data_IF_298917118037
#
_entry.id   IF_298917118037
#
_cell.length_a   1.000
_cell.length_b   1.000
_cell.length_c   1.000
_cell.angle_alpha   90.00
_cell.angle_beta   90.00
_cell.angle_gamma   90.00
#
_symmetry.space_group_name_H-M   'P 1'
#
loop_
_entity.id
_entity.type
_entity.pdbx_description
1 polymer ?
#
# COMPACT_ATOMS: atom_id res chain seq x y z
N UNK A 1 -8.83 -20.07 -9.33
CA UNK A 1 -8.45 -19.27 -10.42
C UNK A 1 -6.96 -19.12 -10.01
N UNK A 2 -5.98 -19.24 -10.96
CA UNK A 2 -4.82 -18.22 -11.18
C UNK A 2 -4.17 -16.66 -11.08
N UNK A 3 -4.12 -16.46 -10.22
CA UNK A 3 -3.91 -14.52 -10.55
C UNK A 3 -2.90 -14.30 -10.31
N UNK A 4 -2.45 -13.55 -11.45
CA UNK A 4 -1.56 -13.09 -11.66
C UNK A 4 -0.99 -11.69 -11.23
N UNK A 5 -0.40 -11.26 -10.65
CA UNK A 5 0.17 -9.68 -10.21
C UNK A 5 1.26 -9.21 -10.50
N UNK A 6 0.78 -8.22 -11.97
CA UNK A 6 1.72 -6.97 -12.04
C UNK A 6 2.43 -6.27 -10.88
N UNK A 7 3.67 -6.62 -10.33
CA UNK A 7 4.34 -5.87 -9.22
C UNK A 7 5.37 -6.84 -8.85
N UNK A 8 5.94 -5.30 -8.42
CA UNK A 8 7.81 -5.60 -7.81
C UNK A 8 8.08 -4.98 -6.29
N UNK A 9 6.52 -4.04 -5.66
CA UNK A 9 7.23 -3.83 -4.67
C UNK A 9 7.01 -4.40 -3.48
N UNK A 10 7.34 -3.98 -2.04
CA UNK A 10 7.60 -5.05 -1.08
C UNK A 10 6.03 -4.85 -0.40
N UNK A 11 5.18 -3.83 -0.70
CA UNK A 11 3.86 -3.85 0.15
C UNK A 11 3.00 -4.29 -0.33
N UNK A 12 2.68 -4.47 -1.74
CA UNK A 12 1.05 -4.67 -2.72
C UNK A 12 1.17 -6.21 -2.57
N UNK A 13 2.44 -6.65 -2.67
CA UNK A 13 2.46 -8.47 -2.31
C UNK A 13 1.70 -8.94 -1.10
N UNK A 14 1.66 -8.38 0.05
CA UNK A 14 0.99 -8.51 0.96
C UNK A 14 -0.13 -7.91 1.36
N UNK A 15 -1.31 -7.18 0.37
CA UNK A 15 -2.47 -7.00 0.69
C UNK A 15 -3.01 -7.89 -0.12
N UNK A 16 -4.03 -7.64 -1.53
CA UNK A 16 -4.98 -8.50 -1.96
C UNK A 16 -4.29 -9.87 -2.49
N UNK A 17 -2.96 -9.85 -3.17
CA UNK A 17 -2.65 -11.03 -3.20
C UNK A 17 -2.57 -12.38 -2.12
N UNK A 18 -2.70 -11.78 -1.35
CA UNK A 18 -2.62 -12.69 -0.02
C UNK A 18 -4.06 -12.81 0.57
N UNK A 19 -4.93 -11.87 0.40
CA UNK A 19 -6.47 -11.87 0.45
C UNK A 19 -7.13 -13.15 -0.75
N UNK A 20 -6.45 -12.92 -1.97
CA UNK A 20 -6.92 -13.81 -3.15
C UNK A 20 -6.89 -15.04 -2.68
N UNK A 21 -5.15 -15.46 -2.04
CA UNK A 21 -4.43 -16.41 -1.78
C UNK A 21 -5.88 -17.09 -0.75
N UNK A 22 -5.78 -16.38 0.76
CA UNK A 22 -6.85 -16.85 1.44
C UNK A 22 -8.59 -17.44 1.47
N UNK A 23 -8.64 -16.76 0.09
CA UNK A 23 -9.75 -17.11 -1.19
C UNK A 23 -9.51 -18.42 -1.47
N UNK A 24 -8.60 -19.27 -1.20
CA UNK A 24 -8.50 -20.35 -2.69
C UNK A 24 -7.69 -20.49 -3.72
N UNK A 25 -7.41 -18.82 -3.94
CA UNK A 25 -6.85 -19.18 -5.61
C UNK A 25 -5.22 -19.09 -5.27
N UNK A 26 -4.55 -19.71 -6.56
CA UNK A 26 -3.35 -19.35 -7.15
C UNK A 26 -2.57 -18.20 -7.70
N UNK A 27 -1.44 -17.75 -6.73
CA UNK A 27 -1.25 -16.25 -6.44
C UNK A 27 0.21 -16.82 -7.55
N UNK A 28 0.69 -16.19 -8.22
CA UNK A 28 1.41 -15.72 -8.52
C UNK A 28 2.16 -13.81 -8.40
N UNK A 29 3.59 -13.09 -8.17
CA UNK A 29 3.87 -12.32 -7.92
C UNK A 29 5.11 -12.17 -9.32
N UNK A 30 5.15 -11.01 -10.30
CA UNK A 30 5.55 -10.79 -11.17
C UNK A 30 7.45 -10.81 -11.02
N UNK A 31 7.31 -9.86 -10.00
CA UNK A 31 8.70 -9.18 -9.82
C UNK A 31 8.83 -8.30 -11.29
N UNK A 32 9.90 -7.70 -11.22
CA UNK A 32 10.05 -6.60 -12.27
C UNK A 32 9.70 -7.11 -13.51
N UNK A 33 9.16 -6.66 -14.56
CA UNK A 33 8.86 -7.28 -16.02
C UNK A 33 9.53 -6.69 -16.68
N UNK A 34 9.68 -7.84 -18.13
CA UNK A 34 10.62 -7.40 -19.15
C UNK A 34 9.61 -7.58 -20.52
N UNK A 35 10.17 -7.10 -21.41
CA UNK A 35 9.87 -8.10 -22.79
C UNK A 35 10.23 -9.37 -22.97
N UNK A 36 11.14 -9.88 -22.58
CA UNK A 36 11.55 -11.51 -22.65
C UNK A 36 11.25 -12.44 -21.15
N UNK A 37 10.63 -11.83 -20.11
CA UNK A 37 9.78 -12.81 -18.92
C UNK A 37 8.89 -12.64 -19.16
N UNK A 38 8.18 -11.38 -19.33
CA UNK A 38 6.26 -11.45 -19.31
C UNK A 38 5.38 -12.47 -19.94
N UNK A 39 6.13 -12.92 -21.71
CA UNK A 39 5.34 -13.75 -22.28
C UNK A 39 6.18 -15.09 -21.70
N UNK A 40 7.41 -15.76 -21.19
CA UNK A 40 7.39 -16.91 -20.87
C UNK A 40 6.27 -16.97 -19.34
N UNK A 41 6.35 -15.56 -18.26
CA UNK A 41 5.47 -16.00 -16.77
C UNK A 41 3.92 -16.14 -17.41
N UNK A 42 3.59 -15.98 -18.27
CA UNK A 42 1.97 -16.28 -19.04
C UNK A 42 2.07 -17.17 -19.43
N UNK A 43 2.96 -18.28 -20.27
CA UNK A 43 3.00 -19.57 -20.70
C UNK A 43 2.92 -20.44 -19.90
N UNK A 44 3.57 -20.13 -18.53
CA UNK A 44 4.23 -21.13 -17.78
C UNK A 44 2.62 -21.13 -16.65
N UNK A 45 2.60 -19.94 -16.17
CA UNK A 45 1.23 -19.77 -15.19
C UNK A 45 0.19 -19.54 -15.56
N UNK A 46 0.29 -19.78 -16.76
CA UNK A 46 -1.95 -19.57 -17.73
C UNK A 46 -2.51 -18.72 -16.84
N UNK A 47 -1.98 -17.57 -16.29
CA UNK A 47 -3.22 -16.42 -15.41
C UNK A 47 -4.89 -16.97 -16.11
N UNK A 48 -5.56 -17.08 -14.98
CA UNK A 48 -7.00 -16.62 -15.56
C UNK A 48 -7.67 -14.74 -15.48
N UNK A 49 -6.86 -14.71 -14.70
CA UNK A 49 -6.91 -13.21 -14.27
C UNK A 49 -5.55 -12.70 -14.20
N UNK A 50 -5.36 -11.15 -14.43
CA UNK A 50 -4.27 -10.32 -14.48
C UNK A 50 -4.98 -9.31 -13.55
N UNK A 51 -4.29 -8.69 -12.28
CA UNK A 51 -4.24 -7.49 -11.37
C UNK A 51 -2.82 -6.90 -11.28
N UNK A 52 -3.40 -5.47 -11.43
CA UNK A 52 -1.95 -4.33 -11.23
C UNK A 52 -2.41 -3.94 -10.36
N UNK A 53 -1.83 -3.04 -9.34
CA UNK A 53 -2.16 -2.22 -8.22
C UNK A 53 -1.63 -0.60 -7.97
N UNK A 54 -2.23 0.27 -8.30
CA UNK A 54 -1.61 1.53 -8.09
C UNK A 54 -0.65 2.30 -8.73
N UNK A 55 0.50 2.74 -8.26
CA UNK A 55 1.86 3.33 -9.40
C UNK A 55 2.39 2.51 -8.53
N UNK A 56 4.15 2.35 -9.50
CA UNK A 56 4.96 1.42 -9.11
C UNK A 56 5.80 1.26 -10.24
N UNK A 57 6.78 0.35 -9.77
CA UNK A 57 7.48 0.40 -10.97
C UNK A 57 7.20 -0.24 -12.15
N UNK A 58 6.48 -0.85 -12.34
CA UNK A 58 5.73 -1.57 -12.94
C UNK A 58 4.84 -0.74 -14.19
N UNK A 59 4.70 0.48 -14.05
CA UNK A 59 3.60 1.26 -14.18
C UNK A 59 4.56 2.41 -14.86
N UNK A 60 5.64 2.08 -15.58
CA UNK A 60 6.28 2.74 -16.10
C UNK A 60 5.20 3.28 -17.98
N UNK A 61 4.94 4.10 -18.70
CA UNK A 61 4.40 4.45 -19.90
C UNK A 61 4.83 2.81 -21.20
N UNK A 62 6.26 2.39 -20.88
CA UNK A 62 6.69 1.55 -21.69
C UNK A 62 6.11 -0.50 -21.19
N UNK A 63 5.88 -0.01 -19.92
CA UNK A 63 5.59 -1.58 -19.11
C UNK A 63 3.90 -1.28 -19.58
N UNK A 64 3.37 -0.31 -19.15
CA UNK A 64 1.90 -0.25 -19.45
C UNK A 64 1.66 -0.64 -20.97
N UNK A 65 2.20 -0.36 -21.48
CA UNK A 65 1.88 -0.77 -23.22
C UNK A 65 2.23 -2.12 -23.54
N UNK A 66 3.65 -2.94 -22.46
CA UNK A 66 3.86 -4.07 -22.78
C UNK A 66 3.09 -4.91 -22.03
N UNK A 67 2.17 -4.62 -21.07
CA UNK A 67 1.23 -5.22 -20.05
C UNK A 67 0.01 -5.85 -21.45
N UNK A 68 -0.68 -4.80 -21.84
CA UNK A 68 -1.52 -4.30 -22.44
C UNK A 68 -1.26 -5.34 -23.60
N UNK A 69 -0.28 -5.25 -24.83
CA UNK A 69 0.36 -5.65 -25.79
C UNK A 69 0.35 -7.26 -25.74
N UNK A 70 0.78 -8.43 -24.27
CA UNK A 70 1.31 -9.13 -23.95
C UNK A 70 -0.26 -9.87 -23.59
N UNK A 71 -0.95 -9.34 -22.97
CA UNK A 71 -2.31 -9.96 -21.77
C UNK A 71 -3.83 -9.62 -22.91
N UNK A 72 -3.59 -8.58 -23.76
CA UNK A 72 -4.95 -8.94 -24.60
C UNK A 72 -5.14 -9.63 -25.65
N UNK A 73 -4.36 -10.27 -26.69
CA UNK A 73 -4.15 -11.10 -27.63
C UNK A 73 -4.53 -12.92 -26.90
N UNK A 74 -4.53 -12.72 -25.44
CA UNK A 74 -4.96 -14.14 -24.48
C UNK A 74 -5.93 -13.86 -23.92
N UNK A 75 -6.75 -12.86 -24.69
CA UNK A 75 -7.78 -12.57 -23.92
C UNK A 75 -8.43 -13.04 -22.14
N UNK A 76 -7.07 -12.56 -20.97
CA UNK A 76 -7.00 -12.60 -20.43
C UNK A 76 -7.41 -11.43 -19.27
N UNK A 77 -8.27 -11.49 -18.60
CA UNK A 77 -8.99 -10.34 -18.29
C UNK A 77 -7.88 -9.88 -17.56
N UNK A 78 -7.62 -7.94 -17.71
CA UNK A 78 -6.77 -7.21 -16.83
C UNK A 78 -7.33 -6.27 -16.14
N UNK A 79 -7.52 -6.16 -14.81
CA UNK A 79 -7.89 -5.14 -13.52
C UNK A 79 -6.41 -4.35 -12.98
N UNK A 80 -7.46 -3.03 -12.84
CA UNK A 80 -6.26 -2.22 -12.45
C UNK A 80 -7.17 -1.32 -10.93
N UNK A 81 -6.81 -1.95 -9.38
CA UNK A 81 -7.22 -1.38 -8.72
C UNK A 81 -6.04 0.43 -8.50
N UNK A 82 -7.40 1.59 -8.64
CA UNK A 82 -6.71 2.82 -8.64
C UNK A 82 -6.84 3.21 -6.91
N UNK A 83 -5.49 2.92 -6.40
CA UNK A 83 -5.28 3.26 -5.08
C UNK A 83 -4.79 4.72 -4.76
N UNK A 84 -4.45 5.54 -5.96
CA UNK A 84 -4.07 6.79 -5.59
C UNK A 84 -5.02 7.93 -6.17
N UNK A 85 -6.41 7.35 -6.44
CA UNK A 85 -7.42 7.91 -6.15
C UNK A 85 -8.05 8.69 -5.17
N UNK A 86 -8.52 9.77 -4.95
CA UNK A 86 -8.89 10.76 -5.80
C UNK A 86 -7.93 11.85 -6.18
N UNK A 87 -6.37 11.92 -5.52
CA UNK A 87 -5.96 12.79 -5.82
C UNK A 87 -5.00 12.78 -7.13
N UNK A 88 -4.96 11.72 -7.34
CA UNK A 88 -3.99 11.30 -8.98
C UNK A 88 -4.92 10.74 -10.11
N UNK A 89 -6.19 10.86 -10.04
CA UNK A 89 -7.18 10.54 -11.07
C UNK A 89 -7.04 10.83 -12.78
N UNK A 90 -6.48 12.54 -12.56
CA UNK A 90 -5.91 12.47 -13.73
C UNK A 90 -5.02 12.69 -14.20
N UNK A 91 -4.01 12.85 -13.21
CA UNK A 91 -2.39 12.88 -13.73
C UNK A 91 -1.66 11.26 -13.42
N UNK A 92 -2.21 10.30 -13.10
CA UNK A 92 -1.75 8.73 -13.05
C UNK A 92 -3.32 8.08 -14.28
N UNK A 93 -4.16 7.66 -12.29
CA UNK A 93 -4.89 6.87 -12.60
C UNK A 93 -5.83 6.83 -14.49
N UNK A 94 -6.40 7.93 -14.61
CA UNK A 94 -6.73 7.77 -16.48
C UNK A 94 -5.88 7.42 -17.50
N UNK A 95 -4.48 8.04 -17.46
CA UNK A 95 -3.54 8.17 -18.22
C UNK A 95 -3.00 6.83 -18.12
N UNK A 96 -3.06 5.72 -17.37
CA UNK A 96 -2.66 4.51 -17.18
C UNK A 96 -3.87 4.04 -17.88
N UNK A 97 -4.96 4.06 -17.35
CA UNK A 97 -6.12 3.44 -17.95
C UNK A 97 -6.65 3.46 -19.24
N UNK A 98 -6.11 4.81 -19.76
CA UNK A 98 -5.57 5.62 -21.53
C UNK A 98 -4.85 3.94 -22.17
N UNK A 99 -3.50 4.00 -21.41
CA UNK A 99 -2.43 3.28 -22.15
C UNK A 99 -2.77 1.31 -21.95
N UNK A 100 -3.17 1.26 -20.54
CA UNK A 100 -2.94 -0.01 -20.36
C UNK A 100 -4.00 -0.94 -20.96
N UNK A 101 -5.72 0.01 -20.61
CA UNK A 101 -6.81 -0.59 -21.19
C UNK A 101 -7.25 -1.56 -20.48
N UNK A 102 -7.14 -1.38 -19.35
CA UNK A 102 -7.76 -2.86 -18.23
C UNK A 102 -9.75 -3.07 -18.94
N UNK A 103 -9.38 -3.97 -18.30
CA UNK A 103 -10.82 -4.55 -18.80
C UNK A 103 -11.80 -4.27 -17.40
N UNK A 104 -11.48 -4.07 -16.53
CA UNK A 104 -12.04 -3.56 -15.14
C UNK A 104 -11.03 -2.72 -14.04
N UNK A 105 -11.67 -1.50 -13.82
CA UNK A 105 -11.17 -0.52 -12.69
C UNK A 105 -11.75 -0.83 -11.19
N UNK A 106 -11.07 -1.01 -10.18
CA UNK A 106 -11.71 -0.89 -8.96
C UNK A 106 -10.82 0.53 -8.47
N UNK A 107 -11.23 1.22 -7.84
CA UNK A 107 -11.24 2.85 -7.02
C UNK A 107 -11.17 2.28 -5.42
N UNK A 108 -10.78 3.23 -4.78
CA UNK A 108 -10.85 3.48 -3.55
C UNK A 108 -11.57 4.35 -3.20
N UNK A 109 -12.72 5.32 -4.18
CA UNK A 109 -13.10 6.38 -4.32
C UNK A 109 -14.41 6.24 -4.73
N UNK A 110 -15.88 6.11 -4.12
CA UNK A 110 -16.63 5.77 -4.95
C UNK A 110 -17.14 7.03 -5.80
N UNK A 111 -16.75 7.92 -5.28
CA UNK A 111 -17.12 9.34 -6.68
C UNK A 111 -16.77 9.30 -7.73
N UNK A 112 -15.47 8.57 -7.51
CA UNK A 112 -14.60 8.36 -8.62
C UNK A 112 -14.53 7.18 -9.11
N UNK A 113 -15.31 6.05 -8.99
CA UNK A 113 -15.77 4.83 -9.72
C UNK A 113 -17.28 5.23 -10.15
N UNK A 114 -18.38 6.37 -9.85
CA UNK A 114 -19.22 7.00 -10.56
C UNK A 114 -18.58 8.13 -11.82
N UNK A 115 -17.23 8.56 -11.49
CA UNK A 115 -17.04 9.17 -12.71
C UNK A 115 -16.43 8.21 -13.87
N UNK A 116 -15.47 6.79 -13.56
CA UNK A 116 -15.50 6.52 -14.66
C UNK A 116 -16.76 5.85 -14.95
N UNK A 117 -17.42 5.29 -14.86
CA UNK A 117 -18.40 4.62 -15.14
C UNK A 117 -19.39 5.71 -16.28
N UNK A 118 -19.16 7.17 -15.89
CA UNK A 118 -19.86 7.87 -16.79
C UNK A 118 -19.29 8.18 -17.81
N UNK A 119 -17.32 7.78 -18.23
CA UNK A 119 -17.09 7.86 -18.76
C UNK A 119 -16.86 6.42 -20.05
N UNK A 120 -18.34 5.63 -19.35
CA UNK A 120 -17.61 4.61 -20.36
C UNK A 120 -16.61 3.61 -19.87
N UNK A 121 -16.12 3.58 -18.87
CA UNK A 121 -15.03 3.00 -17.96
C UNK A 121 -15.67 2.04 -16.74
N UNK A 122 -15.34 0.65 -17.68
CA UNK A 122 -16.26 -0.25 -16.06
C UNK A 122 -15.26 -0.32 -15.12
N UNK A 123 -16.37 -0.22 -13.85
CA UNK A 123 -15.74 0.04 -12.57
C UNK A 123 -16.51 -0.05 -11.61
N UNK A 124 -16.05 -0.02 -10.39
CA UNK A 124 -16.58 -0.38 -9.04
C UNK A 124 -15.90 0.22 -8.00
N UNK A 125 -16.79 0.47 -6.68
CA UNK A 125 -15.72 0.95 -5.59
C UNK A 125 -15.12 -0.25 -4.58
N UNK A 126 -13.92 -0.14 -4.22
CA UNK A 126 -13.33 -1.18 -3.34
C UNK A 126 -12.00 -0.44 -2.66
N UNK A 127 -12.30 -0.18 -1.39
CA UNK A 127 -11.77 0.36 -0.17
C UNK A 127 -10.63 -0.35 0.10
N UNK A 128 -9.69 -0.07 0.59
CA UNK A 128 -8.37 -0.55 1.00
C UNK A 128 -8.86 -2.00 2.61
N UNK A 129 -8.23 -2.04 2.58
CA UNK A 129 -8.75 -3.45 3.89
C UNK A 129 -7.05 -3.52 4.92
N UNK A 130 -6.72 -4.58 5.55
CA UNK A 130 -5.57 -5.12 6.05
C UNK A 130 -5.24 -6.39 5.64
N UNK A 131 -4.17 -6.66 6.50
CA UNK A 131 -4.06 -8.14 6.17
C UNK A 131 -3.84 -9.33 7.21
N UNK A 132 -5.08 -10.07 7.54
CA UNK A 132 -5.29 -10.91 8.63
C UNK A 132 -3.70 -11.42 8.86
N UNK A 133 -3.19 -12.12 8.69
CA UNK A 133 -1.49 -12.74 8.58
C UNK A 133 -0.63 -11.84 9.05
N UNK A 134 -0.44 -10.32 8.89
CA UNK A 134 0.28 -9.49 9.01
C UNK A 134 -0.57 -8.38 10.30
N UNK A 135 -1.17 -8.21 10.01
CA UNK A 135 -2.30 -7.14 10.98
C UNK A 135 -3.20 -7.97 12.05
N UNK A 136 -2.46 -8.63 13.11
CA UNK A 136 -3.02 -9.22 14.26
C UNK A 136 -2.88 -8.98 15.25
N UNK A 137 -3.82 -8.48 16.87
CA UNK A 137 -2.90 -8.73 18.10
C UNK A 137 -1.78 -9.25 18.16
N UNK A 138 -0.91 -8.57 19.05
CA UNK A 138 0.01 -9.37 19.58
C UNK A 138 0.35 -9.22 20.54
N UNK A 139 1.40 -9.62 21.58
CA UNK A 139 2.00 -10.02 22.93
C UNK A 139 2.72 -8.06 23.18
N UNK A 140 2.94 -7.42 23.95
CA UNK A 140 3.10 -6.23 24.22
C UNK A 140 5.03 -6.58 23.62
N UNK A 141 5.99 -6.06 22.94
CA UNK A 141 6.83 -5.99 23.07
C UNK A 141 7.51 -4.54 23.39
N UNK A 142 8.40 -5.04 24.36
CA UNK A 142 9.07 -3.45 24.48
C UNK A 142 9.78 -2.81 23.92
N UNK A 143 10.51 -3.54 22.97
CA UNK A 143 11.27 -2.35 21.84
C UNK A 143 10.13 -1.62 21.29
N UNK A 144 8.82 -2.18 20.74
CA UNK A 144 7.83 -0.93 20.16
C UNK A 144 7.11 -0.34 21.20
N UNK A 145 7.05 -0.42 23.23
CA UNK A 145 6.57 -0.27 23.69
C UNK A 145 6.36 1.32 23.72
N UNK A 146 5.05 2.37 23.76
CA UNK A 146 4.85 4.05 23.82
C UNK A 146 3.75 4.01 24.37
N UNK A 147 3.86 5.30 25.07
CA UNK A 147 2.37 5.83 25.36
C UNK A 147 1.41 6.42 24.06
N UNK A 148 2.27 7.11 22.95
CA UNK A 148 1.69 7.40 22.04
C UNK A 148 2.53 7.05 20.70
N UNK A 149 2.03 6.60 19.89
CA UNK A 149 3.00 5.95 18.54
C UNK A 149 2.26 6.56 17.46
N UNK A 150 2.84 6.91 16.45
CA UNK A 150 2.97 6.97 14.84
C UNK A 150 3.29 6.14 13.99
N UNK A 151 2.63 5.67 12.43
CA UNK A 151 3.69 4.95 11.91
C UNK A 151 2.96 5.34 10.88
N UNK A 152 3.42 6.18 10.17
CA UNK A 152 3.48 7.15 8.69
C UNK A 152 4.46 8.12 8.50
N UNK A 153 4.84 7.83 7.14
CA UNK A 153 5.69 8.97 6.36
C UNK A 153 5.20 10.31 6.63
N UNK A 154 6.17 11.00 7.00
CA UNK A 154 5.85 12.58 6.93
C UNK A 154 5.57 13.56 5.72
N UNK A 155 6.31 13.47 5.08
CA UNK A 155 5.80 13.74 3.79
C UNK A 155 6.16 15.28 3.66
N UNK A 156 7.02 15.96 4.20
CA UNK A 156 7.49 17.42 4.57
C UNK A 156 7.67 17.91 3.06
N UNK A 157 8.09 17.98 2.01
CA UNK A 157 8.32 18.54 0.83
C UNK A 157 6.24 18.62 -0.13
N UNK A 158 6.08 17.35 0.33
CA UNK A 158 4.59 16.96 -0.37
C UNK A 158 3.41 18.02 0.56
N UNK A 159 4.16 18.13 1.78
CA UNK A 159 3.20 18.95 2.40
C UNK A 159 3.06 20.53 2.00
N UNK A 160 4.55 21.25 1.68
CA UNK A 160 5.07 22.45 1.18
C UNK A 160 4.36 22.79 -0.11
N UNK A 161 4.23 21.61 -0.93
CA UNK A 161 4.17 21.52 -2.05
C UNK A 161 2.48 22.05 -2.23
N UNK A 162 1.31 21.11 -1.07
CA UNK A 162 0.05 21.14 -1.71
C UNK A 162 -0.88 21.56 -0.22
N UNK A 163 -0.41 23.03 0.07
CA UNK A 163 -0.83 23.69 0.96
C UNK A 163 -2.24 23.33 1.52
N UNK A 164 -3.05 22.77 0.43
CA UNK A 164 -4.85 22.35 0.84
C UNK A 164 -5.27 21.02 0.82
N UNK A 165 -4.04 19.92 1.15
CA UNK A 165 -4.04 18.49 1.33
C UNK A 165 -4.50 18.29 2.64
N UNK A 166 -5.14 17.82 2.91
CA UNK A 166 -6.31 17.50 4.19
C UNK A 166 -5.01 16.79 5.30
N UNK A 167 -4.21 16.21 4.89
CA UNK A 167 -3.14 15.92 5.76
C UNK A 167 -2.72 16.65 7.13
N UNK A 168 -2.85 17.91 6.29
CA UNK A 168 -2.43 19.31 7.23
C UNK A 168 -3.25 19.55 8.92
N UNK A 169 -4.87 18.99 8.01
CA UNK A 169 -5.94 18.91 8.71
C UNK A 169 -5.24 17.88 10.44
N UNK A 170 -4.38 16.74 9.86
CA UNK A 170 -4.65 15.19 10.50
C UNK A 170 -3.66 16.07 11.96
N UNK A 171 -2.23 16.53 11.29
CA UNK A 171 -1.01 16.98 11.37
C UNK A 171 -1.54 17.93 12.42
N UNK A 172 -2.27 19.30 12.30
CA UNK A 172 -2.47 20.50 13.08
C UNK A 172 -3.37 19.92 14.35
N UNK A 173 -4.32 19.24 14.02
CA UNK A 173 -5.26 18.24 15.21
C UNK A 173 -4.26 17.68 16.20
N UNK A 174 -4.14 16.47 15.77
CA UNK A 174 -3.65 15.37 16.31
C UNK A 174 -1.82 15.30 17.01
N UNK A 175 -1.00 16.35 16.23
CA UNK A 175 0.46 15.54 16.05
C UNK A 175 0.82 17.24 17.12
N UNK A 176 0.18 18.44 16.29
CA UNK A 176 1.49 19.60 16.84
C UNK A 176 0.73 19.69 17.98
N UNK A 177 -0.60 19.78 18.38
CA UNK A 177 -0.87 19.96 20.08
C UNK A 177 -0.29 19.04 20.93
N UNK A 178 0.10 17.90 20.75
CA UNK A 178 0.70 16.97 21.41
C UNK A 178 2.35 17.94 21.87
N UNK A 179 2.92 18.49 20.38
CA UNK A 179 4.06 18.50 20.80
C UNK A 179 4.32 19.67 21.52
N UNK A 180 3.87 20.54 21.02
CA UNK A 180 3.30 22.20 21.79
C UNK A 180 3.12 21.90 23.35
N UNK A 181 2.98 20.89 24.65
CA UNK A 181 2.81 20.31 25.45
C UNK A 181 3.92 19.03 25.66
N UNK A 182 5.19 19.44 25.23
CA UNK A 182 6.34 18.35 24.91
C UNK A 182 5.39 16.79 25.46
N UNK A 183 3.95 16.19 24.86
CA UNK A 183 3.87 14.68 25.32
C UNK A 183 4.91 14.24 24.14
N UNK A 184 5.22 13.12 24.47
CA UNK A 184 5.98 11.96 23.96
C UNK A 184 5.20 11.59 23.13
N UNK A 185 5.63 11.51 21.48
CA UNK A 185 4.96 10.77 20.89
C UNK A 185 6.31 10.07 19.80
N UNK A 186 6.36 8.62 19.63
CA UNK A 186 7.20 8.00 19.01
C UNK A 186 6.73 7.75 17.64
N UNK A 187 7.64 8.36 16.62
CA UNK A 187 7.00 8.40 15.06
C UNK A 187 8.16 7.07 14.62
N UNK A 188 7.34 6.67 13.95
CA UNK A 188 7.58 5.40 13.07
C UNK A 188 7.42 5.81 11.39
N UNK A 189 8.69 5.74 10.20
CA UNK A 189 8.61 6.36 9.49
C UNK A 189 9.44 7.29 9.10
N UNK A 190 9.61 7.46 7.78
CA UNK A 190 10.49 8.76 7.02
C UNK A 190 10.01 9.80 6.93
N UNK A 191 11.49 10.56 7.33
CA UNK A 191 11.06 11.86 7.09
C UNK A 191 10.72 12.83 8.31
N UNK A 192 9.94 12.68 9.41
CA UNK A 192 9.97 13.05 10.62
C UNK A 192 11.11 13.69 11.24
N UNK A 193 12.38 13.78 10.93
CA UNK A 193 13.67 14.33 10.84
C UNK A 193 13.41 15.73 10.29
N UNK A 194 12.95 15.52 8.93
CA UNK A 194 12.69 17.17 8.67
C UNK A 194 11.22 17.83 9.15
N UNK A 195 10.50 17.58 9.58
CA UNK A 195 9.22 18.24 10.20
C UNK A 195 9.46 19.73 11.06
N UNK A 196 10.92 19.81 11.39
CA UNK A 196 10.95 20.92 12.31
C UNK A 196 10.65 22.44 11.62
N UNK A 197 10.86 22.55 10.27
CA UNK A 197 10.45 23.91 9.81
C UNK A 197 9.23 23.73 9.48
N UNK A 198 8.50 22.57 9.23
CA UNK A 198 6.87 22.90 8.94
C UNK A 198 6.10 22.52 10.19
N UNK A 199 6.54 22.33 11.00
CA UNK A 199 5.41 22.41 12.46
C UNK A 199 5.83 23.77 13.09
N UNK A 200 7.07 24.20 12.99
CA UNK A 200 7.54 25.03 14.22
C UNK A 200 8.33 24.89 14.77
N UNK A 201 8.13 23.46 15.20
CA UNK A 201 8.90 22.81 16.59
C UNK A 201 10.09 21.75 16.33
N UNK A 202 10.76 21.47 16.49
CA UNK A 202 12.36 19.93 16.55
C UNK A 202 11.76 18.81 16.97
N UNK A 203 11.34 18.10 16.58
CA UNK A 203 11.01 16.58 16.96
C UNK A 203 12.22 16.31 17.83
N UNK A 204 12.21 15.70 19.05
CA UNK A 204 13.74 15.06 19.56
C UNK A 204 13.92 13.98 19.05
N UNK A 205 14.85 13.61 18.65
CA UNK A 205 15.81 12.60 17.96
C UNK A 205 15.44 11.22 18.51
N UNK A 206 15.30 10.89 19.73
CA UNK A 206 14.78 9.47 20.47
C UNK A 206 13.80 9.20 20.24
N UNK A 207 12.70 10.03 19.62
CA UNK A 207 11.14 10.16 19.29
C UNK A 207 11.04 9.38 18.05
N UNK A 208 12.24 9.77 17.53
CA UNK A 208 11.93 9.40 16.06
C UNK A 208 12.51 7.94 15.47
N UNK A 209 12.04 6.21 15.16
CA UNK A 209 12.63 5.84 14.96
C UNK A 209 13.00 5.23 13.47
N UNK A 210 12.75 5.77 12.60
CA UNK A 210 12.99 6.01 11.21
C UNK A 210 11.59 4.47 10.78
N UNK A 211 12.78 4.27 9.45
CA UNK A 211 11.91 3.48 8.66
C UNK A 211 11.28 1.83 9.38
N UNK A 212 9.66 1.35 9.24
CA UNK A 212 9.34 0.40 10.24
C UNK A 212 9.21 -0.36 9.02
N UNK A 213 9.40 -1.94 8.90
CA UNK A 213 9.31 -2.66 7.46
C UNK A 213 7.58 -3.38 8.05
N UNK A 214 6.73 -3.18 6.94
CA UNK A 214 5.47 -3.57 6.73
C UNK A 214 4.90 -4.69 7.70
N UNK A 215 5.35 -6.02 7.67
CA UNK A 215 5.51 -6.47 8.71
C UNK A 215 5.54 -6.60 9.99
N UNK A 216 6.17 -5.38 10.45
CA UNK A 216 6.57 -5.52 11.82
C UNK A 216 5.63 -4.17 12.23
N UNK A 217 4.97 -3.62 11.24
CA UNK A 217 3.84 -2.42 12.12
C UNK A 217 3.26 -2.73 13.32
N UNK A 218 2.29 -4.07 13.00
CA UNK A 218 1.53 -4.55 13.76
C UNK A 218 1.85 -4.68 15.81
N UNK A 219 3.74 -5.33 15.77
CA UNK A 219 4.17 -4.95 16.51
C UNK A 219 3.89 -3.34 17.52
N UNK A 220 4.14 -2.14 16.66
CA UNK A 220 3.90 -1.10 17.03
C UNK A 220 2.51 -0.77 17.62
N UNK A 221 1.40 -1.45 16.76
CA UNK A 221 0.41 -1.12 17.22
C UNK A 221 -0.86 -1.54 18.64
N UNK A 222 0.05 -3.13 18.20
CA UNK A 222 -0.44 -3.93 19.82
C UNK A 222 0.05 -3.35 21.01
N UNK A 223 1.75 -3.04 21.21
CA UNK A 223 2.55 -2.10 22.02
C UNK A 223 2.22 -1.30 22.14
N UNK A 224 1.97 -0.02 21.65
CA UNK A 224 1.43 1.58 22.39
C UNK A 224 -0.01 1.31 22.70
N UNK A 225 0.31 2.57 23.87
CA UNK A 225 -1.07 2.65 24.67
C UNK A 225 -2.35 3.49 23.30
N UNK A 226 -1.41 4.65 22.77
CA UNK A 226 -2.52 4.90 21.82
C UNK A 226 -1.98 5.05 20.41
N UNK A 227 -2.69 5.17 19.24
CA UNK A 227 -2.18 4.84 18.22
C UNK A 227 -2.67 5.94 17.48
N UNK A 228 -2.31 7.02 16.97
CA UNK A 228 -2.52 8.22 15.84
C UNK A 228 -2.69 7.61 14.68
N UNK A 229 -3.81 8.16 13.90
CA UNK A 229 -4.48 7.58 13.01
C UNK A 229 -4.55 9.03 11.93
N UNK A 230 -3.32 9.31 11.00
CA UNK A 230 -3.77 10.01 10.07
C UNK A 230 -4.52 9.86 8.94
N UNK A 231 -5.22 10.91 8.45
CA UNK A 231 -6.49 10.92 7.91
C UNK A 231 -5.60 11.48 6.24
N UNK A 232 -5.94 11.58 5.00
CA UNK A 232 -5.46 12.03 3.78
C UNK A 232 -6.73 12.64 3.23
N UNK A 233 -8.02 12.00 3.22
CA UNK A 233 -9.06 12.83 2.75
C UNK A 233 -9.98 13.27 3.60
N UNK A 234 -11.18 14.12 3.52
CA UNK A 234 -12.15 14.18 4.38
C UNK A 234 -13.35 12.77 4.55
N UNK A 235 -13.68 12.56 3.59
CA UNK A 235 -14.64 11.60 2.85
C UNK A 235 -13.74 10.07 2.53
N UNK A 236 -12.46 9.75 2.92
CA UNK A 236 -12.02 8.28 3.16
C UNK A 236 -11.16 7.96 3.94
N UNK A 237 -11.08 6.74 4.47
CA UNK A 237 -10.11 6.46 5.27
C UNK A 237 -8.64 5.94 5.02
N UNK A 238 -7.45 5.83 5.48
CA UNK A 238 -6.37 5.76 5.04
C UNK A 238 -6.25 4.01 5.76
N UNK A 239 -5.51 3.33 4.84
CA UNK A 239 -5.63 2.00 5.13
C UNK A 239 -4.96 1.79 6.24
N UNK A 240 -3.94 2.80 7.17
CA UNK A 240 -3.67 2.75 8.61
C UNK A 240 -4.45 2.16 9.79
N UNK A 241 -6.19 2.81 8.86
CA UNK A 241 -7.04 3.13 9.97
C UNK A 241 -6.96 1.54 10.19
N UNK A 242 -7.50 0.61 9.17
CA UNK A 242 -7.63 -0.65 9.01
C UNK A 242 -6.60 -1.26 9.62
N UNK A 243 -5.54 -1.71 9.86
CA UNK A 243 -4.07 -2.19 10.06
C UNK A 243 -4.09 -1.75 11.24
N UNK A 244 -4.13 -0.94 12.33
CA UNK A 244 -4.24 -0.61 13.43
C UNK A 244 -5.54 -1.01 14.50
N UNK A 245 -6.72 -1.41 14.11
CA UNK A 245 -7.89 -1.81 14.31
C UNK A 245 -7.49 -3.41 14.14
N UNK A 246 -7.39 -3.76 12.97
CA UNK A 246 -6.76 -5.24 12.82
C UNK A 246 -5.60 -5.75 13.82
N UNK A 247 -4.96 -4.94 13.66
CA UNK A 247 -3.41 -5.35 14.79
C UNK A 247 -4.63 -5.03 16.49
N UNK A 248 -5.43 -4.72 16.64
CA UNK A 248 -6.00 -4.57 18.32
C UNK A 248 -5.44 -3.46 18.57
N UNK A 249 -4.81 -2.30 18.32
CA UNK A 249 -4.44 -1.12 18.48
C UNK A 249 -5.59 0.09 18.77
N UNK A 250 -5.20 1.13 20.04
CA UNK A 250 -5.95 1.70 20.34
C UNK A 250 -5.99 3.20 19.44
N UNK A 251 -7.04 2.85 18.39
CA UNK A 251 -7.06 4.14 17.45
C UNK A 251 -7.31 6.09 17.77
N UNK A 252 -6.81 6.58 18.22
CA UNK A 252 -7.26 8.44 17.80
C UNK A 252 -6.70 8.58 16.62
N UNK A 253 -8.07 9.16 16.14
CA UNK A 253 -8.03 9.86 14.72
C UNK A 253 -8.72 11.09 14.40
N UNK A 254 -8.77 11.56 13.10
CA UNK A 254 -9.37 13.03 12.81
C UNK A 254 -10.97 12.59 13.08
N UNK A 255 -12.09 13.75 14.02
CA UNK A 255 -13.48 13.75 13.53
C UNK A 255 -13.64 14.00 11.67
N UNK A 256 -13.92 13.06 11.05
CA UNK A 256 -14.21 13.09 9.39
C UNK A 256 -15.41 12.09 9.16
N UNK A 257 -16.55 12.74 8.08
CA UNK A 257 -16.87 11.88 7.76
C UNK A 257 -16.84 10.33 7.14
N UNK A 258 -15.55 10.39 6.48
CA UNK A 258 -14.92 9.31 5.79
C UNK A 258 -14.84 8.29 7.55
N UNK A 259 -14.56 8.52 8.07
CA UNK A 259 -14.17 8.06 9.53
C UNK A 259 -15.45 7.12 10.21
N UNK A 260 -16.48 8.13 10.46
CA UNK A 260 -18.08 7.83 10.72
C UNK A 260 -18.42 7.09 10.25
N UNK A 261 -18.27 7.18 8.49
CA UNK A 261 -19.23 6.37 7.46
C UNK A 261 -18.50 4.91 7.75
N UNK A 262 -17.24 4.95 8.22
CA UNK A 262 -16.89 3.41 8.16
C UNK A 262 -17.06 2.91 9.56
N UNK A 263 -16.96 3.51 10.36
CA UNK A 263 -16.76 2.97 11.77
C UNK A 263 -17.65 4.14 13.12
N UNK A 264 -17.95 3.10 14.08
CA UNK A 264 -18.50 3.92 15.19
C UNK A 264 -17.43 4.53 16.09
N UNK A 265 -17.47 6.25 15.95
CA UNK A 265 -16.55 6.80 16.90
C UNK A 265 -17.08 6.53 18.47
N UNK A 266 -15.80 6.46 19.34
CA UNK A 266 -16.44 6.32 20.59
C UNK A 266 -16.84 4.56 21.28
N UNK A 267 -16.59 3.96 19.74
CA UNK A 267 -16.82 2.29 20.18
C UNK A 267 -16.01 1.64 19.39
N UNK A 268 -15.61 1.95 18.23
CA UNK A 268 -14.85 1.10 17.35
C UNK A 268 -12.95 1.68 17.53
N UNK A 269 -13.55 2.82 17.43
CA UNK A 269 -11.97 3.91 17.75
C UNK A 269 -12.99 5.06 18.42
N UNK A 270 -11.44 6.17 18.79
CA UNK A 270 -11.72 7.48 18.90
C UNK A 270 -10.89 8.75 17.76
N UNK A 271 -12.10 9.84 18.25
CA UNK A 271 -11.73 10.62 16.96
C UNK A 271 -11.58 12.26 18.03
N UNK A 272 -11.14 12.87 17.16
CA UNK A 272 -10.29 14.40 17.94
C UNK A 272 -11.39 15.46 16.75
N UNK A 273 -12.27 16.78 17.26
CA UNK A 273 -12.28 17.44 16.53
C UNK A 273 -11.71 18.60 16.44
N UNK A 274 -10.66 18.68 17.52
CA UNK A 274 -9.88 20.32 17.77
C UNK A 274 -8.53 19.55 18.46
N UNK A 275 -7.46 20.54 18.32
CA UNK A 275 -6.15 20.20 18.80
C UNK A 275 -6.48 20.08 20.49
N UNK A 276 -7.33 20.84 21.08
CA UNK A 276 -7.60 20.77 22.73
C UNK A 276 -8.59 19.55 22.89
N UNK A 277 -9.31 18.88 22.11
CA UNK A 277 -9.92 17.92 22.21
C UNK A 277 -8.98 16.85 21.76
N UNK A 278 -7.90 16.96 21.50
CA UNK A 278 -6.99 16.05 21.38
C UNK A 278 -6.26 15.64 22.69
N UNK A 279 -5.62 16.79 23.10
CA UNK A 279 -5.17 16.88 24.26
C UNK A 279 -5.60 16.27 25.71
N UNK A 280 -6.90 16.74 25.54
CA UNK A 280 -8.20 16.18 27.09
C UNK A 280 -8.05 14.47 26.85
N UNK A 281 -8.69 14.30 25.39
CA UNK A 281 -8.85 12.41 25.02
C UNK A 281 -7.43 12.03 25.37
N UNK A 282 -6.29 12.32 25.11
CA UNK A 282 -5.17 10.95 24.82
C UNK A 282 -4.85 11.59 26.55
N UNK A 283 -4.95 12.81 27.34
CA UNK A 283 -4.86 12.57 29.41
C UNK A 283 -5.81 11.84 29.55
N UNK A 284 -7.00 11.75 29.43
CA UNK A 284 -7.80 10.55 29.41
C UNK A 284 -7.80 9.34 29.68
N UNK A 285 -7.40 8.95 28.01
CA UNK A 285 -7.31 7.63 27.75
C UNK A 285 -5.88 6.74 28.18
N UNK A 286 -4.77 7.56 28.61
CA UNK A 286 -3.63 7.52 28.89
C UNK A 286 -4.01 6.77 30.49
N UNK A 287 -5.10 7.31 31.09
CA UNK A 287 -5.63 6.88 32.60
C UNK A 287 -6.73 6.20 32.74
N UNK A 288 -7.13 5.63 31.76
CA UNK A 288 -8.44 4.75 31.32
C UNK A 288 -7.87 3.43 30.90
N UNK A 289 -7.33 3.07 31.34
CA UNK A 289 -6.67 1.54 30.46
C UNK A 289 -8.03 0.66 30.16
N UNK A 290 -9.09 0.41 30.83
CA UNK A 290 -10.03 -0.55 31.15
C UNK A 290 -10.65 -0.05 29.63
N UNK A 291 -11.36 1.31 29.62
CA UNK A 291 -11.64 1.67 28.47
C UNK A 291 -10.78 1.49 27.42
N UNK A 292 -9.92 1.68 27.09
CA UNK A 292 -9.02 1.87 25.87
C UNK A 292 -9.40 0.07 25.74
N UNK A 293 -8.98 -0.75 26.03
CA UNK A 293 -9.39 -2.06 25.93
C UNK A 293 -10.82 -2.38 25.56
N UNK A 294 -11.69 -1.78 25.67
CA UNK A 294 -12.66 -2.21 25.90
C UNK A 294 -13.15 -1.72 24.01
N UNK A 295 -12.68 -0.58 24.17
CA UNK A 295 -12.74 0.39 22.56
C UNK A 295 -11.58 -0.48 21.43
N UNK A 296 -10.57 -1.08 21.94
CA UNK A 296 -9.68 -1.83 20.90
C UNK A 296 -10.35 -3.00 20.67
N UNK A 297 -11.25 -4.00 21.56
CA UNK A 297 -11.58 -5.04 21.83
C UNK A 297 -12.90 -5.12 20.55
N UNK A 298 -13.75 -4.16 20.45
CA UNK A 298 -15.16 -3.50 19.88
C UNK A 298 -13.83 -3.17 18.10
N UNK A 299 -13.16 -2.23 18.10
CA UNK A 299 -12.25 -1.81 16.61
C UNK A 299 -11.67 -3.06 16.18
N UNK A 300 -11.08 -3.90 16.93
CA UNK A 300 -10.83 -5.17 15.88
C UNK A 300 -11.84 -5.99 15.82
N UNK A 301 -13.12 -6.56 16.28
CA UNK A 301 -14.31 -6.71 15.88
C UNK A 301 -14.91 -6.22 14.48
N UNK A 302 -14.75 -4.93 14.61
CA UNK A 302 -15.74 -3.71 13.37
C UNK A 302 -15.17 -4.12 12.31
N UNK A 303 -13.79 -3.85 12.62
CA UNK A 303 -12.68 -4.32 11.12
C UNK A 303 -12.67 -5.37 10.42
N UNK A 304 -13.33 -6.22 10.92
CA UNK A 304 -13.18 -7.99 10.39
C UNK A 304 -13.30 -7.89 8.83
N UNK A 305 -14.57 -7.20 8.77
CA UNK A 305 -15.03 -7.43 7.62
C UNK A 305 -14.60 -6.58 6.37
N UNK A 306 -13.37 -5.74 6.94
CA UNK A 306 -12.29 -5.17 6.11
C UNK A 306 -11.22 -5.62 6.01
N UNK A 307 -11.11 -7.01 6.00
CA UNK A 307 -10.03 -7.42 5.93
C UNK A 307 -9.84 -7.97 3.87
N UNK A 308 -8.31 -7.88 3.60
CA UNK A 308 -7.86 -8.56 2.43
C UNK A 308 -8.51 -9.53 1.46
N UNK A 309 -9.10 -10.09 2.81
CA UNK A 309 -9.78 -11.24 2.43
C UNK A 309 -11.21 -11.21 1.99
N UNK A 310 -11.60 -10.56 2.79
CA UNK A 310 -13.00 -10.02 2.52
C UNK A 310 -13.01 -9.21 1.26
N UNK A 311 -12.65 -7.96 1.46
CA UNK A 311 -12.22 -7.08 -0.32
C UNK A 311 -11.57 -8.21 -1.29
N UNK A 312 -11.12 -8.84 -1.21
CA UNK A 312 -10.99 -10.43 -2.56
C UNK A 312 -12.23 -10.29 -2.87
N UNK A 313 -12.91 -11.01 -2.19
CA UNK A 313 -14.41 -11.71 -2.07
C UNK A 313 -15.22 -10.52 -2.89
N UNK A 314 -15.38 -9.37 -2.46
CA UNK A 314 -15.92 -8.82 -2.98
C UNK A 314 -15.48 -8.15 -4.19
N UNK A 315 -14.41 -8.36 -4.31
CA UNK A 315 -13.56 -8.24 -5.83
C UNK A 315 -14.22 -9.28 -7.30
N UNK A 316 -13.98 -10.27 -6.73
CA UNK A 316 -14.43 -11.48 -7.01
C UNK A 316 -16.00 -11.43 -7.81
N UNK A 317 -16.75 -11.25 -6.84
CA UNK A 317 -18.45 -11.32 -6.73
C UNK A 317 -18.80 -10.42 -7.73
N UNK A 318 -18.01 -8.75 -7.75
CA UNK A 318 -18.36 -7.79 -8.78
C UNK A 318 -17.85 -8.37 -10.26
N UNK A 319 -16.36 -8.88 -10.20
CA UNK A 319 -15.70 -9.16 -11.85
C UNK A 319 -16.69 -10.84 -12.23
N UNK A 320 -17.48 -11.17 -11.13
CA UNK A 320 -18.21 -12.68 -11.78
C UNK A 320 -19.49 -12.17 -12.22
N UNK A 321 -20.32 -10.80 -10.92
CA UNK A 321 -21.95 -10.00 -11.83
C UNK A 321 -21.20 -9.42 -13.25
N UNK A 322 -20.57 -8.93 -13.49
CA UNK A 322 -20.04 -8.30 -14.48
C UNK A 322 -19.59 -8.92 -15.55
N UNK A 323 -19.33 -10.57 -15.43
CA UNK A 323 -19.26 -11.21 -16.42
C UNK A 323 -17.43 -11.15 -16.90
N UNK A 324 -16.79 -10.30 -16.41
CA UNK A 324 -15.34 -10.62 -16.42
C UNK A 324 -14.52 -12.03 -16.34
N UNK A 325 -15.20 -12.75 -14.60
CA UNK A 325 -14.40 -13.58 -14.49
C UNK A 325 -15.74 -14.86 -14.68
N UNK A 326 -15.76 -16.09 -15.09
CA UNK A 326 -16.89 -17.27 -14.82
C UNK A 326 -16.87 -17.34 -13.40
N UNK A 327 -18.09 -17.65 -13.12
CA UNK A 327 -18.24 -18.39 -11.78
C UNK A 327 -17.65 -19.71 -11.40
N UNK A 328 -17.18 -20.78 -12.29
CA UNK A 328 -16.46 -21.96 -12.61
C UNK A 328 -15.07 -21.92 -11.98
N UNK A 329 -14.49 -20.59 -13.08
CA UNK A 329 -13.58 -20.10 -12.77
C UNK A 329 -12.67 -19.68 -11.92
N UNK A 330 -14.01 -18.89 -10.69
CA UNK A 330 -13.65 -18.06 -9.81
C UNK A 330 -13.27 -19.03 -8.27
N UNK A 331 -14.09 -20.24 -8.64
CA UNK A 331 -13.83 -21.31 -7.23
C UNK A 331 -12.31 -21.73 -6.43
N UNK A 332 -12.66 -21.78 -5.55
CA UNK A 332 -11.76 -21.89 -4.84
C UNK A 332 -10.79 -23.09 -4.99
N UNK A 333 -9.68 -23.34 -4.53
CA UNK A 333 -8.54 -24.49 -4.37
C UNK A 333 -8.47 -24.98 -3.44
N UNK A 334 -7.90 -26.41 -3.04
CA UNK A 334 -7.92 -26.98 -1.92
C UNK A 334 -6.39 -26.61 -1.58
N UNK A 335 -5.46 -26.40 -2.00
CA UNK A 335 -4.42 -25.97 -1.59
C UNK A 335 -3.46 -25.12 -2.37
N UNK A 336 -4.29 -23.83 -2.46
CA UNK A 336 -3.48 -22.80 -3.15
C UNK A 336 -1.90 -21.91 -3.06
N UNK A 337 -1.41 -22.26 -4.29
CA UNK A 337 0.05 -21.27 -4.28
C UNK A 337 -0.08 -19.99 -4.10
N UNK A 338 1.17 -19.77 -3.33
CA UNK A 338 1.84 -18.17 -4.11
C UNK A 338 3.32 -18.49 -3.87
N UNK A 339 3.16 -17.44 -4.93
CA UNK A 339 4.63 -18.01 -5.61
C UNK A 339 5.39 -16.58 -6.32
N UNK A 340 6.61 -16.24 -6.07
CA UNK A 340 7.09 -15.00 -7.10
C UNK A 340 7.69 -15.79 -8.38
N UNK A 341 7.42 -14.94 -9.29
CA UNK A 341 8.29 -15.71 -10.19
C UNK A 341 9.76 -15.91 -10.44
N UNK A 342 10.35 -16.41 -10.85
CA UNK A 342 12.02 -16.91 -10.74
C UNK A 342 11.87 -17.39 -12.60
N UNK A 343 12.35 -16.64 -13.21
CA UNK A 343 13.12 -16.74 -14.86
C UNK A 343 13.84 -17.58 -14.33
N UNK A 344 14.03 -19.02 -15.32
CA UNK A 344 15.35 -19.72 -14.81
C UNK A 344 16.18 -19.41 -15.54
N UNK A 345 16.03 -18.50 -16.72
CA UNK A 345 17.05 -17.87 -16.96
C UNK A 345 17.85 -16.85 -15.83
N UNK A 346 17.45 -16.58 -14.82
CA UNK A 346 17.41 -15.11 -13.91
C UNK A 346 18.71 -15.95 -13.45
N UNK A 347 19.58 -17.34 -13.68
CA UNK A 347 21.15 -17.56 -13.21
C UNK A 347 21.94 -16.55 -13.79
N UNK A 348 21.53 -16.18 -15.26
CA UNK A 348 22.07 -15.01 -15.83
C UNK A 348 22.03 -13.60 -15.24
N UNK A 349 21.28 -13.36 -14.63
CA UNK A 349 21.13 -11.78 -13.96
C UNK A 349 20.92 -11.85 -12.49
N UNK A 350 21.66 -10.69 -11.43
CA UNK A 350 21.34 -10.40 -10.68
C UNK A 350 20.36 -9.48 -10.09
N UNK A 351 19.60 -9.59 -9.17
CA UNK A 351 18.51 -8.21 -8.65
C UNK A 351 19.27 -7.52 -7.63
N UNK A 352 19.53 -6.44 -8.25
CA UNK A 352 20.11 -5.54 -7.18
C UNK A 352 19.06 -4.42 -6.84
N UNK A 353 19.02 -4.17 -5.77
CA UNK A 353 18.77 -3.07 -5.06
C UNK A 353 19.12 -1.92 -4.84
N UNK A 354 18.41 -0.41 -5.56
CA UNK A 354 19.11 0.54 -5.45
C UNK A 354 18.93 1.03 -4.55
N UNK A 355 20.19 1.55 -3.94
CA UNK A 355 20.51 2.44 -2.83
C UNK A 355 20.82 3.70 -2.87
N UNK A 356 20.62 4.47 -1.57
CA UNK A 356 20.98 6.14 -1.51
C UNK A 356 21.98 6.45 -2.22
N UNK A 357 22.11 7.28 -3.17
CA UNK A 357 22.98 7.33 -3.98
C UNK A 357 23.28 7.19 -5.42
N UNK A 358 22.74 5.75 -5.28
CA UNK A 358 23.11 5.29 -6.48
C UNK A 358 22.61 6.21 -7.60
N UNK A 359 23.42 5.78 -8.80
CA UNK A 359 23.40 5.85 -10.60
C UNK A 359 23.45 4.68 -11.27
N UNK A 360 22.87 4.92 -12.17
CA UNK A 360 22.66 3.69 -13.46
C UNK A 360 24.25 3.47 -14.09
N UNK A 361 24.79 4.77 -13.78
CA UNK A 361 26.39 4.88 -14.01
C UNK A 361 26.93 4.02 -13.02
N UNK A 362 26.93 4.60 -11.77
CA UNK A 362 27.63 3.87 -10.82
C UNK A 362 27.10 2.50 -10.47
N UNK A 363 26.49 1.93 -11.31
CA UNK A 363 25.81 0.30 -10.90
C UNK A 363 26.49 -0.11 -12.02
N UNK A 364 26.49 0.18 -13.39
CA UNK A 364 26.93 0.21 -14.19
C UNK A 364 28.21 -0.92 -14.85
N UNK A 365 29.26 0.24 -13.94
CA UNK A 365 30.39 0.54 -12.98
C UNK A 365 31.10 -1.11 -12.37
N UNK A 366 30.01 -0.75 -11.16
CA UNK A 366 30.09 -2.03 -10.12
C UNK A 366 29.93 -3.54 -10.59
N UNK A 367 29.20 -3.67 -11.57
CA UNK A 367 28.76 -4.66 -11.84
C UNK A 367 29.37 -5.02 -13.94
N UNK A 368 30.29 -4.30 -14.17
CA UNK A 368 30.80 -4.42 -15.80
C UNK A 368 29.52 -4.58 -16.85
N UNK A 369 28.64 -4.06 -16.70
CA UNK A 369 27.58 -3.57 -17.79
C UNK A 369 28.05 -1.99 -18.17
N UNK A 370 26.88 -2.14 -19.28
CA UNK A 370 26.71 -0.71 -19.63
C UNK A 370 25.36 0.05 -19.26
N UNK A 371 25.51 1.33 -18.99
CA UNK A 371 24.21 1.87 -18.69
C UNK A 371 23.07 1.46 -19.68
N UNK A 372 23.29 1.50 -20.87
CA UNK A 372 22.24 1.20 -22.35
C UNK A 372 21.66 -0.22 -21.99
N UNK A 373 22.76 -1.30 -21.62
CA UNK A 373 22.15 -2.68 -21.74
C UNK A 373 21.39 -2.79 -19.85
N UNK A 374 21.62 -1.62 -18.81
CA UNK A 374 20.47 -1.45 -17.89
C UNK A 374 19.63 -0.73 -17.87
N UNK A 375 19.34 0.19 -19.09
CA UNK A 375 18.24 0.37 -19.49
C UNK A 375 17.24 -0.38 -20.07
N UNK A 376 17.84 -0.75 -21.03
CA UNK A 376 17.19 -1.62 -22.23
C UNK A 376 16.73 -2.92 -21.16
N UNK A 377 17.27 -3.66 -20.16
CA UNK A 377 17.04 -4.76 -19.40
C UNK A 377 15.63 -4.61 -18.35
N UNK A 378 15.55 -3.16 -18.33
CA UNK A 378 14.96 -2.96 -17.23
C UNK A 378 13.98 -1.75 -17.75
N UNK A 379 14.01 -1.31 -19.21
CA UNK A 379 12.88 -0.33 -19.71
C UNK A 379 13.02 0.64 -19.38
N UNK A 380 14.03 1.32 -19.01
CA UNK A 380 14.44 2.57 -18.42
C UNK A 380 14.25 4.20 -19.73
N UNK A 381 13.27 4.75 -19.55
CA UNK A 381 13.50 5.97 -21.34
C UNK A 381 14.27 6.79 -20.50
N UNK A 382 14.29 7.14 -18.93
CA UNK A 382 14.81 8.56 -19.08
C UNK A 382 16.12 7.85 -18.10
N UNK A 383 16.62 7.44 -17.68
CA UNK A 383 18.01 7.02 -16.92
C UNK A 383 17.64 7.61 -15.65
N UNK A 384 16.19 7.78 -15.02
CA UNK A 384 16.03 7.58 -13.55
C UNK A 384 15.84 6.32 -12.69
N UNK A 385 16.40 6.21 -11.92
CA UNK A 385 16.22 5.32 -11.19
C UNK A 385 16.29 5.92 -9.35
N UNK A 386 14.99 5.26 -8.61
CA UNK A 386 14.70 5.59 -7.32
C UNK A 386 15.22 4.24 -6.41
N UNK A 387 15.54 5.15 -5.42
CA UNK A 387 15.78 4.41 -3.78
C UNK A 387 14.96 3.22 -3.79
N UNK A 388 15.29 2.30 -3.43
CA UNK A 388 14.65 0.64 -2.76
C UNK A 388 14.27 0.19 -4.52
N UNK A 389 14.66 0.94 -5.79
CA UNK A 389 14.05 0.49 -6.67
C UNK A 389 14.99 -1.37 -7.14
N UNK A 390 14.25 -2.22 -7.53
CA UNK A 390 14.76 -3.15 -8.09
C UNK A 390 15.00 -3.19 -9.51
N UNK A 391 16.60 -3.59 -10.03
CA UNK A 391 17.15 -3.60 -11.14
C UNK A 391 17.59 -5.59 -11.79
N UNK A 392 17.44 -5.86 -12.73
CA UNK A 392 17.90 -6.90 -13.25
C UNK A 392 19.46 -6.16 -13.97
N UNK A 393 20.34 -6.84 -13.65
CA UNK A 393 21.53 -6.68 -13.68
C UNK A 393 22.36 -8.09 -14.46
N UNK A 394 22.64 -8.08 -15.79
CA UNK A 394 23.37 -9.25 -16.53
C UNK A 394 24.63 -9.44 -15.37
N UNK A 395 24.96 -10.93 -15.36
CA UNK A 395 26.33 -11.78 -14.31
C UNK A 395 27.01 -11.74 -15.83
N UNK A 396 28.09 -11.21 -15.38
CA UNK A 396 29.50 -11.71 -16.53
C UNK A 396 29.45 -12.87 -16.47
N UNK A 397 29.44 -13.30 -17.75
CA UNK A 397 29.66 -14.62 -18.02
C UNK A 397 31.47 -15.08 -17.26
N UNK A 398 31.47 -15.75 -16.47
CA UNK A 398 32.59 -16.32 -15.76
C UNK A 398 32.73 -17.26 -17.00
N UNK A 399 33.60 -17.32 -18.13
CA UNK A 399 34.65 -18.02 -18.99
C UNK A 399 35.34 -18.84 -18.03
N UNK A 400 35.12 -20.10 -18.16
CA UNK A 400 35.82 -20.76 -17.48
C UNK A 400 37.32 -21.35 -18.17
#
# INVERSE_FOLDING_TARGET
>A
MRVLFIESGNLWPHTLPKGFHSNGHDIMISGPITKGNLPKMLAEFQPDLVVTIGWGQEHTPEKQILVREQIKPRNIPLIYWAVEDPAYTNNWSLPLIEKMQPDFVFTICEKTANKYQQRGIPSAFLDFGFEESVHFPTCKYTEYSSQIAVVANAYPDKLMQYPDHFRHESINRLIKPLLEKQVRIDFWGNHWDQMGSYLGIEIPKDWIHGHLYYREANKVYSSSDIMIGLQNYPDLVTQRTHEILGSGGFLLTLDSPGVSSTFKPGIDLIVSSSPEDTIEKVNYYLKHADERSAIQNQGHISVQPNSYKARTRQMIDILVEQKIVDLEVAASRENPKFNYFQDKDDQQYLIYKVKTGDSLWRISQTFGVTVDELKELNLLTNGLINENQFLKIKKEETTD
#
